data_IF_284072598525
#
_entry.id   IF_284072598525
#
_cell.length_a   1.000
_cell.length_b   1.000
_cell.length_c   1.000
_cell.angle_alpha   90.00
_cell.angle_beta   90.00
_cell.angle_gamma   90.00
#
_symmetry.space_group_name_H-M   'P 1'
#
loop_
_entity.id
_entity.type
_entity.pdbx_description
1 polymer ?
#
# COMPACT_ATOMS: atom_id res chain seq x y z
N UNK A 1 23.04 -8.23 24.00
CA UNK A 1 22.78 -8.64 23.17
C UNK A 1 21.53 -8.20 23.08
N UNK A 2 21.88 -6.85 22.49
CA UNK A 2 20.66 -5.99 22.07
C UNK A 2 20.21 -6.28 20.40
N UNK A 3 19.69 -6.92 19.95
CA UNK A 3 19.17 -7.14 18.78
C UNK A 3 18.44 -5.64 18.02
N UNK A 4 19.15 -5.86 17.17
CA UNK A 4 19.10 -4.11 16.21
C UNK A 4 18.01 -4.37 15.37
N UNK A 5 16.59 -3.69 16.00
CA UNK A 5 15.77 -4.01 15.12
C UNK A 5 16.04 -2.65 13.82
N UNK A 6 16.91 -2.04 13.67
CA UNK A 6 16.86 -1.05 12.77
C UNK A 6 17.02 -1.28 11.35
N UNK A 7 17.81 -2.50 10.90
CA UNK A 7 17.89 -2.77 9.67
C UNK A 7 17.63 -3.54 8.72
N UNK A 8 15.96 -3.77 9.21
CA UNK A 8 14.95 -4.31 7.80
C UNK A 8 14.29 -3.01 7.70
N UNK A 9 15.48 -1.96 7.08
CA UNK A 9 14.88 -1.03 6.14
C UNK A 9 13.89 -1.29 5.23
N UNK A 10 12.98 -1.89 5.15
CA UNK A 10 12.10 -2.05 4.11
C UNK A 10 11.59 -1.02 3.58
N UNK A 11 12.15 -0.52 2.31
CA UNK A 11 11.70 0.72 1.65
C UNK A 11 10.63 0.82 0.79
N UNK A 12 9.40 1.14 1.38
CA UNK A 12 8.27 1.24 1.38
C UNK A 12 7.94 1.55 -0.45
N UNK A 13 8.55 2.90 -0.93
CA UNK A 13 8.69 3.55 -1.34
C UNK A 13 8.68 3.54 -2.99
N UNK A 14 10.42 2.73 -2.73
CA UNK A 14 10.62 1.82 -3.72
C UNK A 14 9.82 0.35 -4.11
N UNK A 15 8.88 0.32 -3.28
CA UNK A 15 8.09 -0.94 -3.27
C UNK A 15 6.56 -0.87 -3.67
N UNK A 16 6.61 -0.60 -4.84
CA UNK A 16 4.98 -0.30 -5.85
C UNK A 16 4.15 -0.96 -5.40
N UNK A 17 4.07 -2.36 -5.02
CA UNK A 17 3.22 -2.99 -4.12
C UNK A 17 2.07 -2.84 -3.09
N UNK A 18 2.48 -1.82 -2.51
CA UNK A 18 1.85 -1.25 -1.14
C UNK A 18 0.81 -0.06 -2.03
N UNK A 19 1.38 0.85 -3.06
CA UNK A 19 0.32 1.37 -3.48
C UNK A 19 -0.77 0.60 -4.58
N UNK A 20 -0.44 -0.98 -5.10
CA UNK A 20 -1.42 -1.45 -5.49
C UNK A 20 -2.45 -2.07 -4.48
N UNK A 21 -2.36 -2.28 -3.04
CA UNK A 21 -2.81 -2.85 -1.95
C UNK A 21 -3.84 -1.35 -1.02
N UNK A 22 -3.21 -0.20 -1.49
CA UNK A 22 -3.85 0.77 -0.84
C UNK A 22 -5.20 1.20 -1.85
N UNK A 23 -4.78 0.83 -3.11
CA UNK A 23 -6.20 1.09 -4.33
C UNK A 23 -7.02 -0.27 -3.62
N UNK A 24 -6.23 -1.37 -4.38
CA UNK A 24 -7.59 -2.62 -3.53
C UNK A 24 -8.23 -2.57 -2.47
N UNK A 25 -7.96 -1.89 -1.17
CA UNK A 25 -8.06 -1.52 0.41
C UNK A 25 -9.36 -0.79 -0.55
N UNK A 26 -9.04 0.41 -1.26
CA UNK A 26 -10.31 1.98 -1.31
C UNK A 26 -11.20 1.06 -2.24
N UNK A 27 -11.19 -0.12 -2.98
CA UNK A 27 -12.39 -0.07 -3.78
C UNK A 27 -12.77 -1.09 -3.01
N UNK A 28 -12.11 -2.09 -2.45
CA UNK A 28 -12.92 -2.95 -1.44
C UNK A 28 -14.57 -1.94 -0.19
N UNK A 29 -13.26 -1.25 -0.13
CA UNK A 29 -14.07 -0.23 0.72
C UNK A 29 -15.50 0.52 -0.18
N UNK A 30 -15.13 0.68 -1.13
CA UNK A 30 -16.32 1.64 -1.98
C UNK A 30 -17.37 0.99 -2.30
N UNK A 31 -16.70 -0.49 -2.75
CA UNK A 31 -17.50 -1.74 -2.93
C UNK A 31 -18.99 -1.62 -1.97
N UNK A 32 -18.51 -1.62 -0.41
CA UNK A 32 -18.77 -1.70 1.17
C UNK A 32 -20.29 -0.78 1.28
N UNK A 33 -19.41 0.44 0.95
CA UNK A 33 -20.62 2.13 1.12
C UNK A 33 -21.44 1.90 -0.08
N UNK A 34 -21.42 1.64 -1.62
CA UNK A 34 -22.05 1.79 -2.48
C UNK A 34 -23.22 0.50 -2.65
N UNK A 35 -22.67 -0.89 -1.57
CA UNK A 35 -23.83 -1.75 -1.72
C UNK A 35 -25.14 -1.10 -1.20
N UNK A 36 -25.49 -0.66 -0.90
CA UNK A 36 -27.00 -0.41 -0.61
C UNK A 36 -27.23 0.99 -1.32
N UNK A 37 -26.91 1.71 -2.57
CA UNK A 37 -26.85 3.22 -3.21
C UNK A 37 -26.79 2.72 -4.76
N UNK A 38 -25.79 1.56 -4.86
CA UNK A 38 -25.52 1.13 -6.16
C UNK A 38 -26.18 -0.30 -6.54
N UNK A 39 -26.55 -0.22 -8.37
CA UNK A 39 -26.92 -1.66 -9.00
C UNK A 39 -26.07 -2.76 -8.38
N UNK A 40 -26.29 -3.78 -7.85
CA UNK A 40 -25.43 -5.26 -7.75
C UNK A 40 -23.93 -5.56 -8.90
N UNK A 41 -24.69 -4.69 -10.07
CA UNK A 41 -23.49 -5.08 -11.46
C UNK A 41 -22.28 -4.10 -11.01
N UNK A 42 -22.66 -2.69 -10.31
CA UNK A 42 -21.45 -2.11 -10.32
C UNK A 42 -21.33 -2.68 -8.99
N UNK A 43 -21.54 -2.87 -8.02
CA UNK A 43 -20.92 -3.54 -6.72
C UNK A 43 -20.11 -4.47 -6.77
N UNK A 44 -20.29 -5.10 -7.81
CA UNK A 44 -19.99 -6.63 -7.98
C UNK A 44 -18.58 -6.12 -8.99
N UNK A 45 -18.60 -4.64 -10.05
CA UNK A 45 -17.35 -4.19 -10.29
C UNK A 45 -16.10 -3.87 -9.39
N UNK A 46 -17.12 -2.89 -8.76
CA UNK A 46 -16.01 -2.78 -7.42
C UNK A 46 -14.76 -3.75 -6.83
N UNK A 47 -15.73 -4.94 -6.35
CA UNK A 47 -15.19 -6.05 -5.73
C UNK A 47 -14.22 -6.92 -7.27
N UNK A 48 -14.55 -7.00 -8.28
CA UNK A 48 -13.62 -7.80 -8.81
C UNK A 48 -12.63 -6.84 -9.28
N UNK A 49 -12.57 -5.23 -9.63
CA UNK A 49 -11.60 -4.61 -9.65
C UNK A 49 -10.68 -4.43 -8.40
N UNK A 50 -11.18 -4.52 -7.28
CA UNK A 50 -10.37 -4.52 -5.96
C UNK A 50 -9.57 -5.90 -5.98
N UNK A 51 -10.46 -7.16 -6.48
CA UNK A 51 -9.58 -8.87 -6.29
C UNK A 51 -8.09 -8.77 -7.59
N UNK A 52 -8.63 -7.90 -8.79
CA UNK A 52 -7.64 -8.08 -9.51
C UNK A 52 -6.19 -6.95 -9.11
N UNK A 53 -6.95 -5.83 -8.39
CA UNK A 53 -5.73 -5.26 -7.84
C UNK A 53 -4.82 -5.60 -6.68
N UNK A 54 -5.81 -6.55 -5.90
CA UNK A 54 -5.06 -7.01 -4.68
C UNK A 54 -3.85 -8.19 -5.66
N UNK A 55 -4.30 -8.99 -6.52
CA UNK A 55 -3.33 -10.18 -7.37
C UNK A 55 -2.49 -9.03 -7.83
N UNK A 56 -2.34 -8.00 -8.68
CA UNK A 56 -1.18 -7.26 -9.32
C UNK A 56 -0.54 -6.71 -8.33
N UNK A 57 -0.69 -6.56 -6.27
CA UNK A 57 -0.31 -6.24 -5.61
C UNK A 57 0.77 -7.13 -5.34
N UNK A 58 0.26 -8.48 -5.15
CA UNK A 58 0.50 -9.87 -4.82
C UNK A 58 1.72 -10.27 -5.30
N UNK A 59 1.69 -10.33 -6.86
CA UNK A 59 2.46 -10.42 -8.07
C UNK A 59 3.83 -9.39 -7.75
N UNK A 60 3.76 -8.02 -7.72
CA UNK A 60 4.54 -7.18 -7.76
C UNK A 60 5.19 -7.28 -6.15
N UNK A 61 4.46 -7.78 -5.04
CA UNK A 61 4.97 -8.12 -3.84
C UNK A 61 6.02 -8.83 -3.59
N UNK A 62 5.72 -10.01 -4.52
CA UNK A 62 6.67 -11.42 -4.56
C UNK A 62 7.42 -11.01 -5.59
N UNK A 63 7.81 -10.22 -6.69
CA UNK A 63 8.69 -9.80 -7.29
C UNK A 63 9.88 -8.69 -6.27
N UNK A 64 9.28 -7.76 -5.66
CA UNK A 64 10.25 -7.38 -4.60
C UNK A 64 10.76 -7.88 -3.54
N UNK A 65 10.21 -9.04 -2.70
CA UNK A 65 11.03 -10.38 -2.26
C UNK A 65 11.87 -10.92 -2.92
N UNK A 66 11.34 -11.51 -3.96
CA UNK A 66 12.64 -12.34 -4.90
C UNK A 66 13.87 -11.31 -5.24
N UNK A 67 13.59 -9.90 -5.69
CA UNK A 67 15.12 -8.67 -5.81
C UNK A 67 15.84 -8.90 -4.28
N UNK A 68 14.51 -8.36 -3.15
CA UNK A 68 15.51 -8.58 -1.78
C UNK A 68 16.31 -10.04 -1.61
N UNK A 69 15.85 -10.94 -1.46
CA UNK A 69 16.42 -12.26 -1.88
C UNK A 69 17.64 -12.71 -2.81
N UNK A 70 17.66 -11.80 -4.11
CA UNK A 70 18.64 -12.14 -5.00
C UNK A 70 19.86 -11.24 -4.80
N UNK A 71 19.45 -10.03 -4.00
CA UNK A 71 20.50 -9.44 -4.03
C UNK A 71 20.77 -8.89 -2.51
N UNK A 72 20.99 -9.26 -1.30
CA UNK A 72 20.80 -9.20 0.15
C UNK A 72 22.25 -8.00 0.31
N UNK A 73 23.26 -7.62 -0.35
CA UNK A 73 23.96 -6.74 -0.02
C UNK A 73 23.98 -5.26 -0.80
N UNK A 74 22.99 -5.03 -1.95
CA UNK A 74 22.80 -3.79 -2.27
C UNK A 74 22.32 -2.67 -1.28
N UNK A 75 22.32 -2.47 0.06
CA UNK A 75 21.67 -1.55 0.76
C UNK A 75 23.19 -0.38 0.58
N UNK A 76 24.08 -0.68 0.15
CA UNK A 76 25.44 -0.08 -0.23
C UNK A 76 25.62 0.87 -1.58
N UNK A 77 24.19 0.85 -2.58
CA UNK A 77 24.74 1.92 -3.37
C UNK A 77 24.65 3.25 -3.06
N UNK A 78 25.37 3.92 -2.40
CA UNK A 78 25.77 5.34 -2.25
C UNK A 78 24.35 6.41 -2.22
N UNK A 79 23.34 5.39 -1.31
CA UNK A 79 21.83 6.87 -1.55
C UNK A 79 22.64 7.25 0.08
N UNK A 80 22.94 8.76 -0.21
CA UNK A 80 22.91 9.55 0.60
C UNK A 80 21.42 9.88 1.95
N UNK A 81 22.17 9.56 3.26
CA UNK A 81 21.24 8.88 3.94
C UNK A 81 19.90 9.85 4.37
N UNK A 82 20.01 11.40 4.04
CA UNK A 82 19.10 12.20 3.53
C UNK A 82 17.77 12.15 2.60
N UNK A 83 18.21 11.27 1.81
CA UNK A 83 16.92 10.36 0.88
C UNK A 83 16.30 9.52 1.31
N UNK A 84 16.97 8.36 1.96
CA UNK A 84 16.32 7.83 2.50
C UNK A 84 15.56 8.23 3.59
N UNK A 85 15.55 9.62 4.52
CA UNK A 85 15.19 10.11 5.72
C UNK A 85 13.84 10.76 5.30
N UNK A 86 14.21 11.47 3.89
CA UNK A 86 13.37 11.72 2.91
C UNK A 86 12.09 11.10 2.72
N UNK A 87 12.45 10.26 1.83
CA UNK A 87 11.62 9.13 1.81
C UNK A 87 10.35 8.34 2.95
N UNK A 88 11.51 7.94 3.74
CA UNK A 88 10.19 7.44 4.66
C UNK A 88 9.37 8.43 5.20
N UNK A 89 9.60 9.62 5.20
CA UNK A 89 9.05 10.98 5.59
C UNK A 89 7.61 11.22 4.81
N UNK A 90 7.90 11.01 3.29
CA UNK A 90 6.68 11.59 2.63
C UNK A 90 5.93 10.16 2.59
N UNK A 91 6.46 8.78 2.09
CA UNK A 91 5.41 7.71 2.56
C UNK A 91 4.46 7.45 3.96
N UNK A 92 5.17 7.50 4.61
CA UNK A 92 4.40 7.73 6.16
C UNK A 92 3.29 9.02 5.78
N UNK A 93 3.15 10.25 5.08
CA UNK A 93 2.70 10.94 5.24
C UNK A 93 1.67 10.71 3.96
N UNK A 94 1.65 9.83 2.82
CA UNK A 94 0.90 9.58 2.09
C UNK A 94 -0.12 8.38 2.62
N UNK A 95 0.27 7.63 3.28
CA UNK A 95 0.18 6.28 4.15
C UNK A 95 -1.10 7.36 5.56
N UNK A 96 -0.58 8.60 6.08
CA UNK A 96 -1.73 9.04 7.19
C UNK A 96 -2.99 9.47 6.42
N UNK A 97 -2.26 10.33 5.21
CA UNK A 97 -3.28 10.88 4.58
C UNK A 97 -4.67 9.79 3.82
N UNK A 98 -4.62 8.93 3.37
CA UNK A 98 -4.91 8.19 2.47
C UNK A 98 -5.99 7.33 3.86
N UNK A 99 -5.82 7.18 5.17
CA UNK A 99 -6.04 6.36 6.32
C UNK A 99 -7.45 7.74 6.75
N UNK A 100 -6.67 8.95 6.62
CA UNK A 100 -8.02 10.24 7.16
C UNK A 100 -8.71 9.89 6.26
N UNK A 101 -8.40 10.07 5.21
CA UNK A 101 -9.67 10.08 4.00
C UNK A 101 -10.58 9.22 4.25
N UNK A 102 -9.89 7.52 4.07
CA UNK A 102 -10.92 6.31 4.65
C UNK A 102 -11.61 6.61 5.92
N UNK A 103 -11.17 7.29 6.92
CA UNK A 103 -11.96 7.48 7.92
C UNK A 103 -13.07 8.61 7.95
N UNK A 104 -12.69 9.63 7.29
CA UNK A 104 -13.66 10.78 6.91
C UNK A 104 -14.83 10.58 6.17
N UNK A 105 -14.61 9.38 5.14
CA UNK A 105 -15.69 9.03 4.31
C UNK A 105 -16.17 8.15 4.86
N UNK A 106 -15.92 7.43 6.15
CA UNK A 106 -16.64 6.06 6.54
C UNK A 106 -17.95 7.02 7.24
N UNK A 107 -17.15 8.46 8.06
CA UNK A 107 -18.21 9.01 8.87
C UNK A 107 -19.26 10.13 7.61
N UNK A 108 -18.90 10.44 7.03
CA UNK A 108 -19.47 10.86 5.71
C UNK A 108 -20.74 9.84 5.45
N UNK A 109 -20.17 8.81 4.63
CA UNK A 109 -21.44 8.02 4.23
C UNK A 109 -22.31 6.94 5.39
N UNK A 110 -22.14 6.64 6.11
CA UNK A 110 -22.48 6.28 7.43
C UNK A 110 -23.43 7.31 8.19
N UNK A 111 -24.38 8.45 8.09
CA UNK A 111 -24.74 9.57 8.82
C UNK A 111 -25.79 9.80 7.17
#
# INVERSE_FOLDING_TARGET
>A
MMANEEAVGINFDERGSIYWFMFSGTQLWLSFILADQMTTAIETLFGASAAALFLIGLVAFRKEQRELLLNPIKPQKEVHEDQIKGQKSKFKLILNMWMTVMVIGYFMFNH
#
